data_IF_753097426625
#
_entry.id   IF_753097426625
#
_cell.length_a   1.000
_cell.length_b   1.000
_cell.length_c   1.000
_cell.angle_alpha   90.00
_cell.angle_beta   90.00
_cell.angle_gamma   90.00
#
_symmetry.space_group_name_H-M   'P 1'
#
loop_
_entity.id
_entity.type
_entity.pdbx_description
1 polymer ?
#
# COMPACT_ATOMS: atom_id res chain seq x y z
N UNK A 1 -3.70 -9.11 -18.00
CA UNK A 1 -4.82 -9.35 -17.58
C UNK A 1 -5.63 -8.90 -16.14
N UNK A 2 -5.92 -7.62 -16.14
CA UNK A 2 -6.90 -7.04 -15.24
C UNK A 2 -7.31 -8.16 -13.78
N UNK A 3 -6.86 -8.12 -12.80
CA UNK A 3 -7.66 -9.37 -12.25
C UNK A 3 -9.27 -9.35 -11.97
N UNK A 4 -10.17 -10.19 -11.71
CA UNK A 4 -11.52 -10.31 -11.77
C UNK A 4 -11.93 -10.05 -10.51
N UNK A 5 -13.07 -9.24 -10.39
CA UNK A 5 -13.61 -8.40 -9.90
C UNK A 5 -15.16 -9.02 -10.04
N UNK A 6 -16.10 -9.27 -8.94
CA UNK A 6 -17.14 -8.98 -9.03
C UNK A 6 -17.96 -7.65 -9.52
N UNK A 7 -18.79 -7.86 -10.45
CA UNK A 7 -19.71 -7.08 -11.18
C UNK A 7 -20.41 -6.03 -10.33
N UNK A 8 -20.80 -5.08 -10.37
CA UNK A 8 -21.58 -4.66 -9.47
C UNK A 8 -22.99 -4.87 -9.72
N UNK A 9 -23.58 -4.78 -10.88
CA UNK A 9 -24.76 -5.59 -11.61
C UNK A 9 -25.02 -7.00 -10.49
N UNK A 10 -24.14 -7.75 -10.02
CA UNK A 10 -23.86 -8.73 -9.06
C UNK A 10 -24.23 -8.66 -7.85
N UNK A 11 -24.37 -6.98 -7.40
CA UNK A 11 -24.14 -6.48 -5.95
C UNK A 11 -25.71 -5.99 -5.87
N UNK A 12 -26.63 -6.41 -4.52
CA UNK A 12 -27.82 -6.40 -3.96
C UNK A 12 -27.40 -4.95 -4.03
N UNK A 13 -28.63 -4.06 -4.70
CA UNK A 13 -28.87 -2.40 -4.89
C UNK A 13 -28.72 -2.20 -2.44
N UNK A 14 -29.56 -2.97 -1.73
CA UNK A 14 -29.45 -2.18 -0.26
C UNK A 14 -28.14 -2.51 -0.15
N UNK A 15 -26.59 -3.26 -0.86
CA UNK A 15 -25.68 -2.83 0.12
C UNK A 15 -24.72 -2.46 -0.90
N UNK A 16 -25.16 -1.81 -1.72
CA UNK A 16 -24.11 -1.03 -2.92
C UNK A 16 -23.51 -0.14 -1.85
N UNK A 17 -24.11 0.67 -1.13
CA UNK A 17 -23.86 1.77 -0.45
C UNK A 17 -22.68 1.71 0.50
N UNK A 18 -23.15 0.45 1.49
CA UNK A 18 -21.90 -0.13 2.01
C UNK A 18 -21.10 -0.12 1.73
N UNK A 19 -21.01 -1.11 0.60
CA UNK A 19 -19.55 -1.88 0.01
C UNK A 19 -19.00 -0.27 -0.61
N UNK A 20 -19.22 0.52 -1.12
CA UNK A 20 -18.81 1.64 -1.66
C UNK A 20 -17.87 2.43 -0.52
N UNK A 21 -18.39 2.77 0.84
CA UNK A 21 -17.85 3.39 1.74
C UNK A 21 -17.69 2.89 3.13
N UNK A 22 -17.39 1.19 2.60
CA UNK A 22 -16.58 1.00 4.13
C UNK A 22 -15.34 1.14 4.01
N UNK A 23 -14.70 1.74 4.91
CA UNK A 23 -13.50 1.76 5.87
C UNK A 23 -12.66 3.01 4.19
N UNK A 24 -13.47 3.37 3.52
CA UNK A 24 -13.01 4.22 2.45
C UNK A 24 -12.40 5.36 3.12
N UNK A 25 -12.08 6.24 4.60
CA UNK A 25 -11.53 6.95 5.13
C UNK A 25 -9.68 6.63 5.01
N UNK A 26 -9.60 5.30 4.93
CA UNK A 26 -8.35 4.85 5.05
C UNK A 26 -7.37 4.68 4.19
N UNK A 27 -8.55 4.38 2.67
CA UNK A 27 -8.07 4.52 0.99
C UNK A 27 -7.63 5.97 1.25
N UNK A 28 -8.45 6.85 1.38
CA UNK A 28 -8.32 8.78 1.06
C UNK A 28 -6.60 9.05 1.99
N UNK A 29 -6.88 8.49 2.85
CA UNK A 29 -5.47 8.60 4.14
C UNK A 29 -4.59 8.29 3.17
N UNK A 30 -4.55 6.89 2.63
CA UNK A 30 -3.19 6.56 2.23
C UNK A 30 -2.94 7.27 0.67
N UNK A 31 -4.22 7.21 0.19
CA UNK A 31 -4.02 8.29 -1.03
C UNK A 31 -3.16 9.53 -1.37
N UNK A 32 -4.08 10.17 -0.20
CA UNK A 32 -3.23 11.81 0.67
C UNK A 32 -1.78 11.58 0.61
N UNK A 33 -1.91 10.75 0.69
CA UNK A 33 -0.17 10.54 1.35
C UNK A 33 0.61 10.20 0.51
N UNK A 34 0.07 9.48 -0.82
CA UNK A 34 0.89 9.20 -2.00
C UNK A 34 0.94 10.23 -2.99
N UNK A 35 0.01 10.99 -3.19
CA UNK A 35 0.16 12.08 -3.62
C UNK A 35 1.08 13.38 -2.49
N UNK A 36 1.57 13.36 -1.42
CA UNK A 36 2.27 14.18 -0.88
C UNK A 36 3.72 13.92 -1.09
N UNK A 37 3.86 12.47 -1.26
CA UNK A 37 5.26 12.09 -0.48
C UNK A 37 5.76 11.10 -1.72
N UNK A 38 6.94 11.30 -2.16
CA UNK A 38 7.34 10.92 -3.50
C UNK A 38 7.80 8.85 -3.27
N UNK A 39 7.54 8.73 -1.80
CA UNK A 39 8.17 7.24 -1.21
C UNK A 39 7.08 7.56 -0.06
N UNK A 40 6.53 6.20 -0.06
CA UNK A 40 5.42 5.82 1.31
C UNK A 40 5.16 4.45 0.99
N UNK A 41 5.76 4.07 2.31
CA UNK A 41 5.74 2.48 2.69
C UNK A 41 4.48 2.59 3.93
N UNK A 42 3.47 2.04 3.52
CA UNK A 42 2.14 1.45 4.19
C UNK A 42 2.63 0.12 4.90
N UNK A 43 2.40 -0.36 6.05
CA UNK A 43 2.30 -1.23 7.22
C UNK A 43 1.47 -1.67 8.02
N UNK A 44 2.60 -2.40 9.02
CA UNK A 44 1.49 -2.73 10.29
C UNK A 44 2.35 -3.00 11.28
N UNK A 45 1.79 -2.88 12.57
CA UNK A 45 3.02 -3.22 14.00
C UNK A 45 2.93 -4.76 14.10
N UNK A 46 4.08 -5.42 14.52
CA UNK A 46 4.41 -6.61 14.80
C UNK A 46 5.09 -7.24 13.67
N UNK A 47 4.62 -7.14 12.28
CA UNK A 47 5.44 -7.47 11.01
C UNK A 47 7.00 -6.90 10.70
N UNK A 48 8.42 -7.75 10.43
CA UNK A 48 9.20 -7.67 10.49
C UNK A 48 9.31 -6.69 8.95
N UNK A 49 8.83 -7.13 8.65
CA UNK A 49 8.96 -6.83 6.70
C UNK A 49 9.04 -5.05 6.44
N UNK A 50 7.80 -4.62 6.90
CA UNK A 50 7.78 -3.05 6.52
C UNK A 50 9.20 -2.70 7.41
N UNK A 51 9.68 -2.87 8.37
CA UNK A 51 10.72 -2.49 8.84
C UNK A 51 12.17 -2.77 8.05
N UNK A 52 12.29 -4.30 7.68
CA UNK A 52 13.13 -4.53 6.42
C UNK A 52 13.42 -3.38 5.26
N UNK A 53 11.90 -2.61 5.05
CA UNK A 53 11.55 -2.22 3.62
C UNK A 53 12.45 -0.32 4.39
N UNK A 54 12.22 -0.30 5.48
CA UNK A 54 12.59 1.56 5.84
C UNK A 54 13.74 1.20 5.52
N UNK A 55 14.47 -0.10 6.56
CA UNK A 55 16.27 -0.09 6.79
C UNK A 55 16.67 -0.01 5.28
N UNK A 56 16.06 -0.40 4.26
CA UNK A 56 16.84 -0.53 2.96
C UNK A 56 16.51 1.16 2.12
N UNK A 57 15.43 1.48 2.04
CA UNK A 57 15.12 3.06 1.77
C UNK A 57 16.40 4.06 2.80
N UNK A 58 16.27 3.80 4.13
CA UNK A 58 17.27 4.52 5.12
C UNK A 58 18.46 4.49 4.12
N UNK A 59 19.12 3.17 4.27
CA UNK A 59 20.19 2.76 3.67
C UNK A 59 20.75 3.42 2.27
N UNK A 60 19.53 3.13 1.81
CA UNK A 60 19.77 4.10 0.19
C UNK A 60 19.76 5.24 0.13
N UNK A 61 19.49 6.55 1.52
CA UNK A 61 19.04 7.89 1.08
C UNK A 61 17.94 8.20 0.71
N UNK A 62 16.99 7.08 0.77
CA UNK A 62 15.48 7.59 0.23
C UNK A 62 14.57 8.15 1.38
N UNK A 63 14.02 9.50 1.38
CA UNK A 63 13.10 10.09 2.58
C UNK A 63 11.73 9.25 1.91
N UNK A 64 10.93 8.92 3.32
CA UNK A 64 9.66 8.21 3.35
C UNK A 64 8.88 8.54 3.86
N UNK A 65 7.29 8.45 3.65
CA UNK A 65 5.94 8.56 4.43
C UNK A 65 5.90 7.37 4.92
N UNK A 66 6.36 6.60 6.28
CA UNK A 66 5.59 5.46 6.63
C UNK A 66 4.52 6.03 7.51
N UNK A 67 3.43 5.16 7.18
CA UNK A 67 1.61 4.77 7.45
C UNK A 67 1.67 3.13 8.01
N UNK A 68 1.19 3.11 9.19
CA UNK A 68 1.22 1.83 10.03
C UNK A 68 -0.58 1.51 10.75
N UNK A 69 -0.98 0.32 9.79
CA UNK A 69 -2.32 0.36 10.11
C UNK A 69 -2.36 -1.15 11.05
N UNK A 70 -2.90 -0.92 12.61
CA UNK A 70 -3.33 -1.96 13.21
C UNK A 70 -1.76 -3.20 13.18
N UNK A 71 -2.07 -4.30 13.99
CA UNK A 71 -1.31 -5.15 14.23
C UNK A 71 -2.26 -6.35 13.88
N UNK A 72 -1.37 -8.03 14.05
CA UNK A 72 -1.95 -9.38 14.18
C UNK A 72 -3.46 -9.49 14.94
N UNK A 73 -3.44 -8.81 16.17
CA UNK A 73 -4.40 -8.58 16.90
C UNK A 73 -5.40 -7.45 16.62
N UNK A 74 -5.27 -6.37 16.14
CA UNK A 74 -6.04 -6.02 16.27
C UNK A 74 -5.98 -4.91 14.84
N UNK A 75 -7.06 -4.36 14.30
CA UNK A 75 -7.13 -3.47 13.36
C UNK A 75 -7.10 -4.29 11.80
N UNK A 76 -7.72 -5.45 11.52
CA UNK A 76 -7.52 -6.43 10.10
C UNK A 76 -8.23 -5.50 9.51
N UNK A 77 -9.82 -5.37 10.01
CA UNK A 77 -10.64 -4.73 9.02
C UNK A 77 -10.11 -3.14 8.13
N UNK A 78 -9.00 -2.66 9.05
CA UNK A 78 -8.66 -1.37 8.10
C UNK A 78 -7.70 -1.81 7.10
N UNK A 79 -7.19 -2.79 7.34
CA UNK A 79 -5.77 -3.23 6.74
C UNK A 79 -6.57 -3.91 5.70
N UNK A 80 -7.90 -4.58 5.65
CA UNK A 80 -8.65 -5.60 4.61
C UNK A 80 -8.94 -4.38 3.36
N UNK A 81 -9.49 -3.18 3.66
CA UNK A 81 -9.88 -2.47 2.91
C UNK A 81 -8.80 -2.01 1.98
N UNK A 82 -7.40 -1.71 2.35
CA UNK A 82 -6.34 -1.15 1.19
C UNK A 82 -5.77 -2.77 0.64
N UNK A 83 -5.75 -3.63 1.15
CA UNK A 83 -5.68 -4.60 0.72
C UNK A 83 -6.81 -5.36 -0.94
N UNK A 84 -8.39 -5.13 -0.58
CA UNK A 84 -9.50 -4.81 -1.27
C UNK A 84 -9.36 -3.65 -2.30
N UNK A 85 -8.90 -2.64 -2.59
CA UNK A 85 -8.35 -1.46 -2.81
C UNK A 85 -7.19 -1.55 -3.74
N UNK A 86 -5.94 -1.53 -3.43
CA UNK A 86 -4.89 -2.12 -4.38
C UNK A 86 -4.73 -3.48 -4.77
N UNK A 87 -5.51 -4.40 -4.49
CA UNK A 87 -5.75 -5.94 -5.10
C UNK A 87 -4.11 -6.62 -4.70
N UNK A 88 -3.27 -6.09 -3.69
CA UNK A 88 -2.08 -6.20 -3.22
C UNK A 88 -2.15 -7.17 -1.90
N UNK A 89 -1.76 -8.22 -1.58
CA UNK A 89 -2.06 -9.05 -0.32
C UNK A 89 -1.13 -8.98 0.73
N UNK A 90 -0.21 -8.38 0.83
CA UNK A 90 0.71 -8.75 1.71
C UNK A 90 1.17 -7.13 2.11
N UNK A 91 1.42 -6.76 3.23
CA UNK A 91 2.58 -6.30 4.11
C UNK A 91 3.75 -6.35 3.55
N UNK A 92 5.30 -5.10 3.57
CA UNK A 92 4.41 -3.50 3.32
C UNK A 92 3.80 -3.50 2.40
N UNK A 93 3.78 -2.13 2.01
CA UNK A 93 2.94 -2.09 0.45
C UNK A 93 3.69 -0.96 0.57
N UNK A 94 4.71 -0.77 -0.88
CA UNK A 94 5.65 0.44 -1.02
C UNK A 94 4.93 1.36 -2.20
N UNK A 95 4.70 2.42 -2.32
CA UNK A 95 4.33 3.13 -3.56
C UNK A 95 5.50 4.27 -3.70
N UNK A 96 5.54 4.44 -4.91
CA UNK A 96 7.10 5.50 -5.34
C UNK A 96 6.42 5.87 -6.02
N UNK A 97 6.34 7.76 -6.34
CA UNK A 97 5.63 8.52 -7.05
C UNK A 97 4.49 8.49 -7.82
N UNK A 98 3.38 7.53 -6.70
CA UNK A 98 2.35 7.20 -7.40
C UNK A 98 2.00 5.78 -7.79
N UNK A 99 2.73 5.08 -7.61
CA UNK A 99 3.01 3.74 -8.44
C UNK A 99 3.27 2.61 -7.62
N UNK A 100 2.24 1.97 -6.87
CA UNK A 100 2.65 0.62 -6.26
C UNK A 100 3.73 -0.13 -6.84
N UNK A 101 4.70 -0.23 -6.16
CA UNK A 101 6.23 -1.17 -6.59
C UNK A 101 6.06 -2.64 -6.13
N UNK A 102 5.26 -3.27 -4.92
CA UNK A 102 5.11 -4.02 -4.59
C UNK A 102 5.49 -4.14 -2.91
N UNK A 103 6.00 -5.15 -2.39
CA UNK A 103 6.49 -5.77 -1.02
C UNK A 103 7.87 -5.07 -0.95
N UNK A 104 8.34 -5.78 0.14
CA UNK A 104 10.10 -5.30 0.58
C UNK A 104 10.85 -5.78 -0.10
N UNK A 105 10.39 -7.16 -0.42
CA UNK A 105 11.16 -7.90 -1.84
C UNK A 105 11.38 -7.21 -3.22
N UNK A 106 10.46 -7.01 -3.40
CA UNK A 106 10.36 -6.05 -5.29
C UNK A 106 11.30 -4.71 -4.89
N UNK A 107 11.03 -4.16 -3.63
CA UNK A 107 11.54 -2.85 -3.36
C UNK A 107 13.02 -3.11 -3.17
N UNK A 108 13.67 -4.22 -3.11
CA UNK A 108 14.99 -4.88 -2.64
C UNK A 108 15.71 -5.22 -4.33
N UNK A 109 14.68 -5.49 -4.94
CA UNK A 109 14.91 -5.85 -6.22
C UNK A 109 15.56 -4.42 -7.03
N UNK A 110 14.37 -3.78 -7.04
CA UNK A 110 14.37 -2.21 -7.82
C UNK A 110 15.37 -1.53 -7.19
N UNK A 111 16.02 -1.56 -5.74
CA UNK A 111 17.04 -0.76 -5.59
C UNK A 111 18.64 -1.61 -5.89
N UNK A 112 18.66 -3.00 -6.08
CA UNK A 112 19.84 -3.79 -7.10
C UNK A 112 19.76 -3.55 -8.25
N UNK A 113 18.54 -3.41 -8.75
CA UNK A 113 18.86 -2.68 -10.26
C UNK A 113 19.03 -1.22 -10.46
N UNK A 114 18.58 -0.20 -9.21
CA UNK A 114 19.03 1.03 -9.42
C UNK A 114 17.93 1.85 -10.01
N UNK A 115 17.01 1.03 -10.37
CA UNK A 115 15.72 1.71 -11.24
C UNK A 115 14.64 2.44 -9.74
N UNK A 116 14.80 2.58 -8.54
CA UNK A 116 14.70 3.42 -8.00
C UNK A 116 14.99 4.84 -7.75
N UNK A 117 15.94 5.04 -8.30
CA UNK A 117 16.30 6.94 -8.78
C UNK A 117 15.47 7.32 -10.01
N UNK A 118 15.25 6.70 -11.01
CA UNK A 118 14.58 6.82 -12.18
C UNK A 118 13.18 7.19 -11.64
N UNK A 119 12.76 6.41 -10.69
CA UNK A 119 11.05 6.36 -10.59
C UNK A 119 10.79 7.82 -9.54
N UNK A 120 11.36 7.88 -8.96
CA UNK A 120 11.97 9.27 -8.22
C UNK A 120 11.90 10.66 -9.06
N UNK A 121 12.36 10.26 -10.25
CA UNK A 121 12.26 11.74 -11.06
C UNK A 121 10.70 12.10 -11.65
N UNK A 122 9.77 13.00 -11.41
CA UNK A 122 9.01 13.31 -12.02
C UNK A 122 9.34 15.40 -11.72
#
# INVERSE_FOLDING_TARGET
MPRPILDESRIHPAIREKLATNRVEIVHEVQEAIAANPVVVVGMAINPAPGKARKMLDAAGVPYKYLEYGSYFRDWRRRTALKMWTGWQTFPMVFVNGVLVGGASDLAKLIAAGELKPLQRK
#
